data_IF_216553352429
#
_entry.id   IF_216553352429
#
_cell.length_a   1.000
_cell.length_b   1.000
_cell.length_c   1.000
_cell.angle_alpha   90.00
_cell.angle_beta   90.00
_cell.angle_gamma   90.00
#
_symmetry.space_group_name_H-M   'P 1'
#
loop_
_entity.id
_entity.type
_entity.pdbx_description
1 polymer ?
#
# COMPACT_ATOMS: atom_id res chain seq x y z
N UNK A 1 12.07 -10.72 0.50
CA UNK A 1 11.32 -10.50 -0.48
C UNK A 1 11.83 -10.65 -1.78
N UNK A 2 11.57 -11.65 -3.30
CA UNK A 2 12.27 -11.63 -4.33
C UNK A 2 11.30 -10.77 -4.72
N UNK A 3 12.15 -10.50 -6.53
CA UNK A 3 11.77 -9.67 -7.54
C UNK A 3 10.18 -11.07 -8.09
N UNK A 4 8.94 -10.59 -7.76
CA UNK A 4 8.10 -11.24 -8.54
C UNK A 4 7.43 -11.72 -7.24
N UNK A 5 7.73 -11.84 -5.88
CA UNK A 5 6.32 -12.19 -4.90
C UNK A 5 5.71 -11.41 -5.04
N UNK A 6 4.14 -11.92 -4.91
CA UNK A 6 2.95 -10.66 -4.21
C UNK A 6 3.09 -10.91 -3.32
N UNK A 7 2.57 -9.58 -2.97
CA UNK A 7 2.28 -9.33 -1.58
C UNK A 7 1.11 -8.59 -1.27
N UNK A 8 0.44 -9.39 0.21
CA UNK A 8 -1.00 -8.80 0.39
C UNK A 8 -0.85 -8.37 1.54
N UNK A 9 -1.28 -7.17 1.79
CA UNK A 9 -1.17 -6.39 2.79
C UNK A 9 -2.23 -6.88 3.70
N UNK A 10 -2.07 -7.09 5.18
CA UNK A 10 -3.24 -7.22 5.90
C UNK A 10 -4.47 -6.27 6.34
N UNK A 11 -4.15 -4.68 5.78
CA UNK A 11 -4.90 -3.72 6.26
C UNK A 11 -4.30 -2.72 5.39
N UNK A 12 -4.98 -1.37 4.38
CA UNK A 12 -4.65 -0.38 3.22
C UNK A 12 -5.36 0.49 3.92
N UNK A 13 -4.95 1.75 3.75
CA UNK A 13 -5.50 2.89 3.90
C UNK A 13 -5.03 3.87 2.87
N UNK A 14 -5.67 4.97 2.30
CA UNK A 14 -5.16 6.13 1.83
C UNK A 14 -4.01 7.16 2.34
N UNK A 15 -2.51 6.88 2.36
CA UNK A 15 -1.81 7.92 3.30
C UNK A 15 -1.02 8.50 2.61
N UNK A 16 -1.02 9.10 1.41
CA UNK A 16 -0.67 9.63 0.12
C UNK A 16 -0.79 10.74 -0.76
N UNK A 17 -1.64 11.52 0.20
CA UNK A 17 -1.82 12.75 -0.04
C UNK A 17 -0.85 13.89 -0.06
N UNK A 18 0.00 14.73 -0.67
CA UNK A 18 0.99 15.28 -0.22
C UNK A 18 1.08 16.32 0.65
N UNK A 19 -0.26 16.72 1.00
CA UNK A 19 -0.03 17.85 2.33
C UNK A 19 1.09 17.30 3.80
N UNK A 20 1.60 16.27 3.60
CA UNK A 20 2.76 15.94 4.54
C UNK A 20 4.09 17.49 4.53
N UNK A 21 4.04 17.75 3.21
CA UNK A 21 4.99 18.51 3.19
C UNK A 21 4.48 20.40 3.51
N UNK A 22 3.07 20.47 4.26
CA UNK A 22 2.92 21.67 4.72
C UNK A 22 3.08 21.41 6.79
N UNK A 23 4.13 21.51 7.30
CA UNK A 23 4.31 21.52 8.65
C UNK A 23 3.26 22.15 9.43
N UNK A 24 3.15 23.41 8.39
CA UNK A 24 2.31 24.64 8.64
C UNK A 24 0.81 24.89 7.97
N UNK A 25 0.49 23.66 7.05
CA UNK A 25 -0.18 24.04 6.45
C UNK A 25 -1.29 23.05 6.14
N UNK A 26 -2.85 22.92 6.05
CA UNK A 26 -3.83 22.47 6.21
C UNK A 26 -4.81 21.44 5.21
N UNK A 27 -4.65 20.19 5.54
CA UNK A 27 -5.72 19.87 4.63
C UNK A 27 -7.17 20.51 4.84
N UNK A 28 -7.68 20.31 3.27
CA UNK A 28 -8.96 21.48 3.63
C UNK A 28 -9.89 20.18 3.37
N UNK A 29 -10.74 19.87 4.44
CA UNK A 29 -11.91 18.93 4.14
C UNK A 29 -12.56 20.50 3.91
N UNK A 30 -13.71 20.71 2.41
CA UNK A 30 -14.36 21.26 2.33
C UNK A 30 -15.77 21.50 3.35
N UNK A 31 -16.03 20.40 3.98
CA UNK A 31 -17.29 20.47 5.12
C UNK A 31 -16.87 20.09 6.64
N UNK A 32 -15.56 20.20 6.70
CA UNK A 32 -14.41 19.95 8.37
C UNK A 32 -13.97 21.69 8.52
N UNK A 33 -13.69 21.55 9.96
CA UNK A 33 -12.99 22.30 10.82
C UNK A 33 -11.62 22.36 9.98
N UNK A 34 -11.11 23.61 9.62
CA UNK A 34 -9.36 23.35 9.07
C UNK A 34 -8.52 22.85 10.45
N UNK A 35 -7.20 22.32 9.98
CA UNK A 35 -6.22 21.48 10.96
C UNK A 35 -6.86 20.25 11.67
N UNK A 36 -7.59 19.58 11.64
CA UNK A 36 -8.36 18.81 11.89
C UNK A 36 -7.85 17.10 11.58
N UNK A 37 -6.78 16.41 12.08
CA UNK A 37 -6.35 15.44 11.98
C UNK A 37 -7.86 14.51 11.26
N UNK A 38 -7.78 14.13 10.13
CA UNK A 38 -8.78 13.08 9.80
C UNK A 38 -8.42 11.73 10.26
N UNK A 39 -8.84 11.23 11.01
CA UNK A 39 -8.83 9.46 11.46
C UNK A 39 -8.55 8.70 9.87
N UNK A 40 -7.27 7.74 10.06
CA UNK A 40 -6.71 7.14 8.54
C UNK A 40 -8.44 6.03 8.55
N UNK A 41 -8.95 5.77 7.14
CA UNK A 41 -9.76 4.86 7.02
C UNK A 41 -8.98 3.10 6.75
N UNK A 42 -8.91 2.69 7.38
CA UNK A 42 -8.17 1.26 7.38
C UNK A 42 -9.27 0.25 7.00
N UNK A 43 -8.95 -0.43 5.40
CA UNK A 43 -9.79 -1.11 5.04
C UNK A 43 -8.76 -2.60 5.25
N UNK A 44 -9.45 -3.65 5.73
CA UNK A 44 -9.10 -4.89 6.25
C UNK A 44 -8.85 -5.93 5.04
N UNK A 45 -8.02 -6.48 4.67
CA UNK A 45 -8.39 -7.68 3.60
C UNK A 45 -8.71 -8.99 4.16
N UNK A 46 -9.41 -9.55 3.29
CA UNK A 46 -9.77 -10.84 3.37
C UNK A 46 -8.95 -12.24 3.39
N UNK A 47 -8.20 -12.65 3.90
CA UNK A 47 -6.73 -14.16 3.35
C UNK A 47 -7.49 -15.42 3.02
N UNK A 48 -8.70 -15.55 3.81
CA UNK A 48 -9.41 -16.88 3.06
C UNK A 48 -9.13 -17.57 2.00
N UNK A 49 -9.23 -16.71 0.82
CA UNK A 49 -9.58 -16.72 -0.75
C UNK A 49 -7.57 -17.32 -0.92
N UNK A 50 -7.13 -16.58 -0.17
CA UNK A 50 -5.28 -16.69 -0.61
C UNK A 50 -4.75 -18.14 -0.15
N UNK A 51 -5.17 -18.79 0.83
CA UNK A 51 -4.55 -19.60 0.65
C UNK A 51 -4.79 -21.00 -0.59
N UNK A 52 -3.75 -21.62 -1.12
CA UNK A 52 -3.44 -21.77 -2.02
C UNK A 52 -3.33 -21.61 -3.83
N UNK A 53 -2.81 -20.45 -3.51
CA UNK A 53 -2.61 -19.90 -5.04
C UNK A 53 -0.85 -20.21 -5.12
N UNK A 54 -1.36 -20.66 -6.07
CA UNK A 54 0.40 -21.12 -6.73
C UNK A 54 1.14 -20.06 -7.96
N UNK A 55 1.78 -19.77 -7.27
CA UNK A 55 2.17 -18.67 -8.76
C UNK A 55 3.08 -19.41 -9.45
N UNK A 56 3.07 -19.26 -10.91
CA UNK A 56 3.74 -19.33 -11.82
C UNK A 56 5.17 -19.18 -12.33
N UNK A 57 6.30 -19.61 -12.90
CA UNK A 57 7.16 -19.05 -12.10
C UNK A 57 7.77 -18.59 -13.58
N UNK A 58 7.28 -19.11 -14.92
CA UNK A 58 7.54 -18.71 -16.00
C UNK A 58 6.72 -18.61 -17.46
N UNK A 59 6.56 -17.69 -17.70
CA UNK A 59 5.37 -17.03 -19.11
C UNK A 59 5.71 -18.32 -20.19
N UNK A 60 7.30 -18.39 -20.79
CA UNK A 60 7.40 -19.52 -21.53
C UNK A 60 8.74 -20.15 -21.21
N UNK A 61 9.12 -20.94 -21.94
CA UNK A 61 10.26 -22.04 -21.96
C UNK A 61 11.79 -21.14 -21.67
N UNK A 62 11.42 -19.90 -22.09
CA UNK A 62 12.87 -19.35 -21.93
C UNK A 62 13.14 -18.13 -21.50
N UNK A 63 11.49 -17.82 -20.88
CA UNK A 63 11.76 -16.40 -19.69
C UNK A 63 11.09 -16.90 -18.54
N UNK A 64 12.31 -17.20 -17.56
CA UNK A 64 11.52 -16.83 -16.07
C UNK A 64 11.92 -16.04 -14.75
N UNK A 65 11.23 -16.52 -14.08
CA UNK A 65 12.05 -15.41 -13.11
C UNK A 65 13.40 -16.73 -12.14
N UNK A 66 13.92 -16.13 -11.71
CA UNK A 66 14.99 -16.67 -11.25
C UNK A 66 15.03 -17.91 -10.10
N UNK A 67 14.00 -17.46 -9.51
CA UNK A 67 13.30 -18.04 -8.14
C UNK A 67 12.03 -18.30 -8.16
N UNK A 68 10.59 -19.25 -7.53
CA UNK A 68 9.52 -19.48 -8.13
C UNK A 68 9.27 -18.47 -7.03
N UNK A 69 8.12 -17.35 -7.92
CA UNK A 69 7.44 -16.30 -6.91
C UNK A 69 6.62 -17.30 -5.68
N UNK A 70 6.30 -16.76 -4.33
CA UNK A 70 5.56 -16.62 -3.49
C UNK A 70 4.08 -15.45 -3.45
N UNK A 71 3.14 -16.36 -3.13
CA UNK A 71 2.10 -15.37 -2.19
C UNK A 71 2.55 -15.02 -0.60
N UNK A 72 2.72 -13.85 -0.58
CA UNK A 72 3.41 -13.85 1.01
C UNK A 72 2.16 -12.28 1.75
N UNK A 73 1.87 -12.96 3.24
CA UNK A 73 1.13 -11.91 3.51
C UNK A 73 2.13 -10.68 4.44
N UNK A 74 1.47 -9.54 3.41
CA UNK A 74 2.24 -8.16 4.07
C UNK A 74 2.44 -7.39 5.54
N UNK A 75 2.67 -6.46 5.97
CA UNK A 75 1.96 -5.62 7.10
C UNK A 75 1.23 -5.05 6.27
N UNK A 76 0.40 -3.73 7.24
CA UNK A 76 0.05 -2.48 6.31
C UNK A 76 0.49 -2.24 4.95
N UNK A 77 -0.73 -2.06 3.68
CA UNK A 77 -0.17 -1.39 2.76
C UNK A 77 -1.05 0.00 2.73
N UNK A 78 -0.02 0.88 1.98
CA UNK A 78 -0.90 2.38 1.50
C UNK A 78 -1.09 2.27 0.02
N UNK A 79 -1.83 3.69 0.09
CA UNK A 79 -2.45 3.63 -1.84
C UNK A 79 -1.92 5.52 -1.62
N UNK A 80 -1.11 5.93 -2.43
CA UNK A 80 -1.07 7.37 -2.69
C UNK A 80 -1.03 7.45 -4.59
N UNK A 81 -1.44 8.52 -4.50
CA UNK A 81 -1.50 9.09 -5.82
C UNK A 81 -0.14 9.15 -6.80
N UNK A 82 1.36 8.86 -5.89
CA UNK A 82 2.48 9.41 -6.49
C UNK A 82 3.53 7.89 -6.38
N UNK A 83 4.43 8.09 -7.16
CA UNK A 83 5.67 6.83 -6.71
C UNK A 83 6.39 7.56 -5.88
N UNK A 84 6.17 6.60 -4.59
CA UNK A 84 7.61 6.75 -3.30
C UNK A 84 8.65 5.85 -4.12
N UNK A 85 9.48 6.89 -4.29
CA UNK A 85 10.63 6.18 -4.66
C UNK A 85 11.85 7.24 -4.06
N UNK A 86 11.84 6.98 -2.52
CA UNK A 86 12.29 8.04 -1.59
C UNK A 86 12.60 7.46 -0.28
N UNK A 87 13.74 6.90 0.24
CA UNK A 87 14.23 6.08 1.33
C UNK A 87 13.61 6.63 2.68
N UNK A 88 13.96 8.19 2.87
CA UNK A 88 13.75 8.68 4.24
C UNK A 88 11.95 8.89 4.25
N UNK A 89 10.99 9.47 3.23
CA UNK A 89 9.92 8.66 3.17
C UNK A 89 8.94 7.50 3.22
N UNK A 90 10.11 6.91 2.81
CA UNK A 90 9.80 4.99 3.08
C UNK A 90 9.80 4.87 4.45
N UNK A 91 10.66 5.51 5.04
CA UNK A 91 11.20 4.91 6.87
C UNK A 91 10.18 5.80 7.62
N UNK A 92 9.65 7.37 7.32
CA UNK A 92 8.60 7.55 8.04
C UNK A 92 7.36 7.19 7.84
N UNK A 93 6.93 6.10 6.35
CA UNK A 93 5.76 5.53 5.90
C UNK A 93 5.44 4.26 7.21
N UNK A 94 6.71 3.52 7.26
CA UNK A 94 7.41 2.47 8.34
C UNK A 94 7.21 2.72 9.45
N UNK A 95 7.84 3.27 10.13
CA UNK A 95 8.17 3.81 11.66
C UNK A 95 6.27 4.31 12.17
N UNK A 96 6.07 5.04 11.37
CA UNK A 96 4.74 5.86 11.63
C UNK A 96 3.29 4.98 11.67
N UNK A 97 3.47 3.96 10.23
CA UNK A 97 1.88 3.31 10.21
C UNK A 97 2.32 1.71 9.90
N UNK A 98 3.71 1.46 10.04
CA UNK A 98 3.95 -0.06 9.61
C UNK A 98 3.61 -0.46 8.60
N UNK A 99 3.64 0.56 7.26
CA UNK A 99 3.73 0.10 5.24
C UNK A 99 4.68 -0.33 5.55
N UNK A 100 4.24 -1.24 4.58
CA UNK A 100 4.76 -2.37 4.06
C UNK A 100 5.34 -2.26 2.71
N UNK A 101 4.49 -1.69 1.91
CA UNK A 101 4.34 -1.45 0.56
C UNK A 101 3.40 -0.07 0.09
N UNK A 102 3.66 0.82 -1.15
CA UNK A 102 2.70 1.75 -1.55
C UNK A 102 2.26 1.95 -2.55
N UNK A 103 1.14 1.10 -3.18
CA UNK A 103 0.18 1.20 -4.70
C UNK A 103 -0.07 2.86 -4.90
N UNK A 104 -1.21 2.87 -6.05
CA UNK A 104 -1.90 4.04 -6.79
C UNK A 104 -3.47 3.25 -6.64
N UNK A 105 -3.92 3.16 -6.13
CA UNK A 105 -5.56 2.33 -6.84
C UNK A 105 -6.07 1.66 -5.68
N UNK A 106 -5.39 1.26 -5.16
CA UNK A 106 -6.16 0.04 -3.25
C UNK A 106 -7.27 0.71 -3.09
N UNK A 107 -6.97 1.78 -2.36
CA UNK A 107 -7.75 2.44 -1.47
C UNK A 107 -8.69 2.93 -1.89
N UNK A 108 -8.96 3.84 -3.26
CA UNK A 108 -9.60 4.64 -4.49
C UNK A 108 -10.60 3.14 -4.28
N UNK A 109 -10.23 2.41 -5.15
CA UNK A 109 -11.34 0.94 -5.29
C UNK A 109 -12.34 0.54 -4.19
N UNK A 110 -11.91 0.23 -3.03
CA UNK A 110 -12.21 -0.15 -1.96
C UNK A 110 -13.43 1.50 -1.20
N UNK A 111 -12.92 2.37 -1.49
CA UNK A 111 -13.81 3.37 -1.11
C UNK A 111 -15.09 3.95 -1.85
N UNK A 112 -15.26 3.05 -3.61
CA UNK A 112 -16.47 3.54 -4.15
C UNK A 112 -17.14 2.34 -4.74
N UNK A 113 -16.66 1.38 -3.53
CA UNK A 113 -17.34 -0.08 -3.69
C UNK A 113 -18.57 0.06 -2.62
#
# INVERSE_FOLDING_TARGET
MSIGDVTVPQQFAHTGIWDWMNLNGTFFSESGKANTALPLFWANTTQKWLQGIKLVQCVNSSLCLPQKPKLVVGLSGSTANTLVDNAAYWNFLFQTFRISYVDMESSAVVMTS
#
